data_IF_948607852199
#
_entry.id   IF_948607852199
#
_cell.length_a   1.000
_cell.length_b   1.000
_cell.length_c   1.000
_cell.angle_alpha   90.00
_cell.angle_beta   90.00
_cell.angle_gamma   90.00
#
_symmetry.space_group_name_H-M   'P 1'
#
loop_
_entity.id
_entity.type
_entity.pdbx_description
1 polymer ?
#
# COMPACT_ATOMS: atom_id res chain seq x y z
N UNK A 1 -20.55 11.19 0.73
CA UNK A 1 -20.29 11.24 -0.85
C UNK A 1 -19.62 10.05 -1.45
N UNK A 2 -18.55 9.48 -0.85
CA UNK A 2 -18.06 8.15 -0.55
C UNK A 2 -18.71 6.93 -0.32
N UNK A 3 -19.50 7.26 0.57
CA UNK A 3 -20.69 6.10 1.56
C UNK A 3 -21.37 5.36 0.77
N UNK A 4 -21.71 5.92 -0.56
CA UNK A 4 -22.19 5.50 -1.44
C UNK A 4 -21.37 4.77 -2.42
N UNK A 5 -20.14 4.53 -2.04
CA UNK A 5 -19.07 3.23 -2.90
C UNK A 5 -19.11 2.06 -2.08
N UNK A 6 -19.63 1.72 -1.13
CA UNK A 6 -19.65 0.52 -0.21
C UNK A 6 -17.52 0.88 0.19
N UNK A 7 -17.24 1.41 0.54
CA UNK A 7 -16.04 1.45 0.71
C UNK A 7 -15.53 1.98 2.57
N UNK A 8 -14.94 1.12 2.67
CA UNK A 8 -14.12 1.62 3.95
C UNK A 8 -13.34 2.48 4.28
N UNK A 9 -13.39 3.59 5.30
CA UNK A 9 -12.45 4.29 5.35
C UNK A 9 -11.39 3.86 6.50
N UNK A 10 -10.27 3.65 6.30
CA UNK A 10 -9.36 3.43 7.50
C UNK A 10 -8.38 4.71 7.40
N UNK A 11 -8.05 4.88 8.74
CA UNK A 11 -7.47 6.04 9.05
C UNK A 11 -5.80 5.79 9.50
N UNK A 12 -4.99 6.39 8.87
CA UNK A 12 -3.56 6.57 8.91
C UNK A 12 -2.70 6.18 10.39
N UNK A 13 -2.94 5.17 11.31
CA UNK A 13 -2.48 4.94 12.38
C UNK A 13 -1.05 4.38 12.63
N UNK A 14 -0.42 4.89 13.96
CA UNK A 14 1.09 4.90 14.54
C UNK A 14 1.77 3.67 13.75
N UNK A 15 1.12 2.14 14.02
CA UNK A 15 1.37 1.14 13.58
C UNK A 15 1.77 1.25 11.95
N UNK A 16 0.55 1.76 11.10
CA UNK A 16 1.33 2.26 9.77
C UNK A 16 1.56 3.03 9.33
N UNK A 17 2.15 4.16 10.31
CA UNK A 17 3.21 5.13 9.86
C UNK A 17 4.70 4.38 10.05
N UNK A 18 4.81 3.69 10.93
CA UNK A 18 5.70 3.10 11.60
C UNK A 18 6.46 1.87 10.29
N UNK A 19 5.45 0.90 9.56
CA UNK A 19 5.44 0.07 8.29
C UNK A 19 6.02 1.00 7.44
N UNK A 20 5.32 2.06 6.99
CA UNK A 20 5.87 3.28 6.17
C UNK A 20 6.84 3.13 5.88
N UNK A 21 7.56 3.62 7.44
CA UNK A 21 9.24 3.72 7.40
C UNK A 21 9.82 2.94 6.94
N UNK A 22 9.80 1.51 7.39
CA UNK A 22 10.03 0.33 7.02
C UNK A 22 10.30 -0.34 5.41
N UNK A 23 9.18 0.34 4.71
CA UNK A 23 9.09 0.15 3.27
C UNK A 23 10.05 1.06 2.65
N UNK A 24 10.02 2.40 3.05
CA UNK A 24 10.88 3.34 2.48
C UNK A 24 12.19 2.72 1.92
N UNK A 25 13.26 1.94 2.48
CA UNK A 25 14.39 1.75 1.83
C UNK A 25 14.11 0.87 0.74
N UNK A 26 12.61 -0.29 0.77
CA UNK A 26 12.61 -1.06 -0.27
C UNK A 26 12.14 -0.61 -1.77
N UNK A 27 11.47 0.30 -1.20
CA UNK A 27 10.98 1.00 -2.22
C UNK A 27 11.25 2.57 -3.16
N UNK A 28 12.27 2.64 -2.33
CA UNK A 28 12.44 4.46 -2.67
C UNK A 28 13.46 4.33 -4.50
N UNK A 29 13.99 2.63 -4.54
CA UNK A 29 14.59 3.09 -5.94
C UNK A 29 13.53 3.06 -6.68
N UNK A 30 12.07 2.26 -6.69
CA UNK A 30 11.34 2.10 -7.64
C UNK A 30 10.31 3.73 -7.55
N UNK A 31 10.53 4.87 -6.74
CA UNK A 31 10.28 5.79 -6.77
C UNK A 31 8.75 5.82 -6.07
N UNK A 32 7.94 5.30 -5.64
CA UNK A 32 6.88 5.07 -4.61
C UNK A 32 6.74 6.28 -3.72
N UNK A 33 5.90 6.91 -3.65
CA UNK A 33 5.06 7.93 -2.92
C UNK A 33 4.80 7.29 -1.29
N UNK A 34 4.73 8.56 -0.48
CA UNK A 34 4.11 7.86 1.14
C UNK A 34 2.97 7.46 0.85
N UNK A 35 2.46 7.92 0.00
CA UNK A 35 0.91 6.99 -0.20
C UNK A 35 0.86 5.90 -0.77
N UNK A 36 2.04 5.25 -1.47
CA UNK A 36 1.83 3.99 -2.03
C UNK A 36 2.29 2.73 -0.93
N UNK A 37 3.34 3.59 -0.34
CA UNK A 37 3.51 2.89 0.90
C UNK A 37 2.57 2.88 1.84
N UNK A 38 1.85 4.04 1.90
CA UNK A 38 0.67 3.72 3.02
C UNK A 38 -0.17 2.69 2.88
N UNK A 39 -0.76 2.28 1.22
CA UNK A 39 -1.57 1.43 0.36
C UNK A 39 -0.78 0.20 1.40
N UNK A 40 0.40 -0.22 0.96
CA UNK A 40 1.21 -1.34 0.91
C UNK A 40 1.51 -1.49 2.27
N UNK A 41 1.00 -0.49 3.48
CA UNK A 41 1.11 -0.88 4.71
C UNK A 41 0.35 -1.36 5.87
N UNK A 42 -1.59 -0.84 5.19
CA UNK A 42 -2.68 -1.32 5.10
C UNK A 42 -2.57 -2.44 4.82
N UNK A 43 -2.45 -2.97 3.35
CA UNK A 43 -2.61 -4.42 2.54
C UNK A 43 -1.88 -5.21 4.24
N UNK A 44 -0.71 -4.84 4.10
CA UNK A 44 0.00 -5.65 4.91
C UNK A 44 -0.54 -6.01 6.53
N UNK A 45 -1.23 -5.23 6.82
CA UNK A 45 -1.78 -5.14 8.25
C UNK A 45 -3.35 -5.71 8.29
N UNK A 46 -4.10 -5.82 7.01
CA UNK A 46 -5.05 -6.46 6.98
C UNK A 46 -4.78 -8.23 6.58
N UNK A 47 -4.03 -8.30 5.80
CA UNK A 47 -3.33 -9.34 5.42
C UNK A 47 -4.50 -10.01 4.08
N UNK A 48 -4.17 -8.71 3.20
CA UNK A 48 -5.28 -8.45 1.95
C UNK A 48 -3.78 -8.16 0.85
N UNK A 49 -4.30 -8.53 -0.57
CA UNK A 49 -3.69 -7.84 -1.63
C UNK A 49 -3.72 -6.45 -1.67
N UNK A 50 -2.63 -5.89 -1.80
CA UNK A 50 -2.70 -4.35 -2.74
C UNK A 50 -3.14 -4.39 -3.99
N UNK A 51 -4.67 -3.95 -4.65
CA UNK A 51 -5.08 -3.77 -5.68
C UNK A 51 -4.24 -2.16 -6.20
N UNK A 52 -3.52 -2.26 -7.57
CA UNK A 52 -2.97 -0.76 -8.14
C UNK A 52 -3.23 -0.92 -9.88
N UNK A 53 -3.25 0.18 -10.65
CA UNK A 53 -2.80 0.23 -11.95
C UNK A 53 -1.30 0.43 -12.15
N UNK A 54 -0.48 0.90 -11.13
CA UNK A 54 0.81 0.86 -11.68
C UNK A 54 1.50 -0.55 -11.44
N UNK A 55 2.17 -0.80 -12.93
CA UNK A 55 3.24 -1.70 -12.99
C UNK A 55 4.33 -1.75 -12.34
N UNK A 56 4.54 -0.77 -11.36
CA UNK A 56 6.19 -0.74 -10.96
C UNK A 56 5.98 -1.24 -9.53
N UNK A 57 4.97 -1.51 -8.57
CA UNK A 57 4.75 -2.59 -7.68
C UNK A 57 5.11 -3.68 -7.66
N UNK A 58 4.83 -4.53 -9.26
CA UNK A 58 5.05 -6.24 -9.20
C UNK A 58 6.45 -6.51 -9.06
N UNK A 59 7.27 -5.26 -9.08
CA UNK A 59 8.66 -6.13 -9.36
C UNK A 59 9.19 -5.76 -7.42
N UNK A 60 8.45 -5.04 -6.54
CA UNK A 60 8.85 -4.84 -5.52
C UNK A 60 9.11 -6.53 -4.26
N UNK A 61 10.25 -6.41 -3.99
CA UNK A 61 10.58 -7.27 -3.11
C UNK A 61 9.81 -7.15 -1.48
N UNK A 62 8.90 -7.12 -1.42
CA UNK A 62 8.17 -6.85 -0.08
C UNK A 62 7.62 -8.12 0.45
N UNK A 63 7.19 -8.28 1.41
CA UNK A 63 6.31 -9.39 2.29
C UNK A 63 4.98 -8.29 1.90
N UNK A 64 4.28 -8.15 0.84
CA UNK A 64 2.87 -7.75 0.40
C UNK A 64 2.32 -8.17 -0.90
N UNK A 65 1.32 -8.96 -0.60
CA UNK A 65 0.82 -9.47 -2.31
C UNK A 65 0.41 -8.03 -2.70
N UNK A 66 1.02 -7.83 -4.02
CA UNK A 66 0.12 -6.76 -5.19
C UNK A 66 -0.31 -7.59 -6.22
N UNK A 67 -1.23 -6.92 -6.59
CA UNK A 67 -2.18 -7.45 -7.88
C UNK A 67 -2.29 -6.39 -8.76
N UNK A 68 -1.92 -6.05 -10.16
CA UNK A 68 -2.14 -5.45 -11.16
C UNK A 68 -3.60 -5.34 -11.93
N UNK A 69 -4.62 -4.39 -11.68
CA UNK A 69 -5.45 -4.31 -12.58
C UNK A 69 -5.75 -3.49 -13.52
N UNK A 70 -6.41 -3.49 -14.46
CA UNK A 70 -6.53 -3.00 -15.55
C UNK A 70 -8.20 -2.42 -16.13
#
# INVERSE_FOLDING_TARGET
ALDLLGLEIVDFDFKQAYQVGLLRPLTRHAGLSLGDRACLALAKQLGLPALTTDRVWESLAIDVTVQVIR
#
